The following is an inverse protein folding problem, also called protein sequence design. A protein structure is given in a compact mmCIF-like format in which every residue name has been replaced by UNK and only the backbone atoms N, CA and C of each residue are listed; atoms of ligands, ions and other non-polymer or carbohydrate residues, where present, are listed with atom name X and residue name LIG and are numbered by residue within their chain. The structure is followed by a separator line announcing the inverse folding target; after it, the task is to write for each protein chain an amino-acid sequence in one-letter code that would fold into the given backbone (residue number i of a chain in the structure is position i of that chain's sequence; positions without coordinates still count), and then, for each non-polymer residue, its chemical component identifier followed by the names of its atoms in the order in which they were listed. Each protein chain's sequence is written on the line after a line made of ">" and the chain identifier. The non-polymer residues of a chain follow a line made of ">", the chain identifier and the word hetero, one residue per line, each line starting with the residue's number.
data_IF_049985204424
#
_entry.id   IF_049985204424
#
_cell.length_a   1.000
_cell.length_b   1.000
_cell.length_c   1.000
_cell.angle_alpha   90.00
_cell.angle_beta   90.00
_cell.angle_gamma   90.00
#
_symmetry.space_group_name_H-M   'P 1'
#
loop_
_entity.id
_entity.type
_entity.pdbx_description
1 polymer ?
#
# COMPACT_ATOMS: atom_id res chain seq x y z
N UNK A 1 40.09 -22.86 24.42
CA UNK A 1 39.40 -23.73 24.57
C UNK A 1 38.36 -22.75 23.48
N UNK A 2 38.41 -23.23 22.06
CA UNK A 2 37.39 -22.48 21.22
C UNK A 2 36.51 -22.92 21.57
N UNK A 3 35.53 -21.48 21.43
CA UNK A 3 34.08 -21.53 21.58
C UNK A 3 32.96 -22.13 20.06
N UNK A 4 33.07 -23.15 19.87
CA UNK A 4 31.94 -23.64 18.98
C UNK A 4 30.52 -23.39 18.94
N UNK A 5 30.12 -22.46 18.46
CA UNK A 5 28.63 -21.76 18.41
C UNK A 5 28.06 -23.13 17.59
N UNK A 6 27.24 -23.93 18.20
CA UNK A 6 26.09 -25.04 17.73
C UNK A 6 25.46 -24.29 16.92
N UNK A 7 25.31 -23.96 15.63
CA UNK A 7 24.39 -24.14 14.70
C UNK A 7 23.19 -24.77 15.31
N UNK A 8 21.80 -24.31 15.40
CA UNK A 8 20.70 -25.27 15.59
C UNK A 8 20.47 -25.88 14.58
N UNK A 9 19.80 -27.00 14.16
CA UNK A 9 19.09 -27.53 13.29
C UNK A 9 17.74 -26.43 12.24
N UNK A 10 17.68 -26.05 13.18
CA UNK A 10 16.66 -24.72 12.44
C UNK A 10 17.38 -23.71 11.51
N UNK A 11 18.30 -23.03 12.06
CA UNK A 11 19.04 -22.31 11.52
C UNK A 11 20.04 -22.41 10.22
N UNK A 12 20.17 -24.00 10.30
CA UNK A 12 21.04 -24.97 8.82
C UNK A 12 19.79 -25.22 7.77
N UNK A 13 18.53 -25.50 8.22
CA UNK A 13 17.26 -25.39 7.51
C UNK A 13 17.07 -23.99 7.02
N UNK A 14 17.11 -22.90 7.47
CA UNK A 14 16.87 -21.53 6.89
C UNK A 14 18.21 -21.34 6.24
N UNK A 15 19.36 -21.36 6.31
CA UNK A 15 20.33 -20.94 5.07
C UNK A 15 20.27 -21.76 4.21
N UNK A 16 19.94 -23.03 4.40
CA UNK A 16 19.51 -24.17 3.10
C UNK A 16 18.38 -23.33 2.07
N UNK A 17 17.10 -22.88 2.92
CA UNK A 17 16.12 -22.58 2.01
C UNK A 17 16.43 -21.22 1.33
N UNK A 18 17.11 -20.60 2.16
CA UNK A 18 17.66 -18.76 1.70
C UNK A 18 18.75 -19.00 0.71
N UNK A 19 19.50 -19.66 0.41
CA UNK A 19 20.61 -20.47 -0.22
C UNK A 19 19.49 -21.06 -1.50
N UNK A 20 18.69 -22.03 -1.34
CA UNK A 20 17.84 -22.27 -2.67
C UNK A 20 17.12 -21.52 -2.98
N UNK A 21 16.33 -20.47 -2.28
CA UNK A 21 16.00 -19.15 -3.47
C UNK A 21 16.80 -18.48 -3.73
N UNK A 22 17.83 -18.13 -3.42
CA UNK A 22 19.07 -17.11 -4.45
C UNK A 22 19.61 -17.77 -5.58
N UNK A 23 20.16 -19.37 -5.11
CA UNK A 23 20.43 -19.57 -6.37
C UNK A 23 19.21 -20.16 -7.67
N UNK A 24 18.13 -20.01 -7.33
CA UNK A 24 16.69 -19.97 -8.01
C UNK A 24 16.41 -18.69 -8.93
N UNK A 25 17.01 -17.59 -7.91
CA UNK A 25 17.00 -16.65 -8.90
C UNK A 25 18.00 -15.97 -9.80
N UNK A 26 19.33 -16.62 -9.27
CA UNK A 26 20.36 -16.53 -10.31
C UNK A 26 20.37 -17.48 -11.48
N UNK A 27 19.55 -18.43 -11.52
CA UNK A 27 19.58 -19.77 -12.60
C UNK A 27 18.51 -19.15 -13.80
N UNK A 28 17.22 -18.70 -13.20
CA UNK A 28 16.51 -17.74 -13.84
C UNK A 28 16.80 -16.63 -14.44
N UNK A 29 17.46 -15.96 -14.30
CA UNK A 29 18.18 -14.47 -14.28
C UNK A 29 19.52 -14.55 -15.26
N UNK A 30 20.37 -15.86 -15.02
CA UNK A 30 21.14 -16.50 -16.34
C UNK A 30 20.58 -16.91 -17.18
N UNK A 31 20.83 -17.43 -18.52
CA UNK A 31 20.75 -17.99 -19.75
C UNK A 31 19.57 -16.69 -20.86
N UNK A 32 20.19 -16.00 -21.78
CA UNK A 32 20.39 -16.42 -23.00
C UNK A 32 21.29 -14.77 -23.37
N UNK A 33 22.41 -14.96 -23.37
CA UNK A 33 23.32 -14.20 -23.63
C UNK A 33 23.67 -15.04 -25.85
N UNK A 34 22.31 -13.99 -25.83
CA UNK A 34 22.36 -14.56 -27.31
C UNK A 34 21.26 -13.67 -28.25
N UNK A 35 21.42 -12.19 -28.08
CA UNK A 35 21.33 -10.91 -29.20
C UNK A 35 21.86 -9.57 -28.75
N UNK A 36 22.29 -9.22 -29.73
CA UNK A 36 23.58 -8.27 -29.73
C UNK A 36 22.80 -7.09 -29.37
N UNK A 37 23.45 -6.43 -28.55
CA UNK A 37 23.21 -5.17 -28.47
C UNK A 37 23.03 -4.06 -29.57
N UNK A 38 21.82 -3.62 -29.37
CA UNK A 38 21.58 -2.29 -30.69
C UNK A 38 20.95 -1.53 -29.21
N UNK A 39 21.99 -0.36 -29.00
CA UNK A 39 21.34 0.63 -28.37
C UNK A 39 21.07 1.78 -29.16
N UNK A 40 19.50 2.08 -29.14
CA UNK A 40 18.93 3.19 -29.59
C UNK A 40 18.40 3.86 -28.48
N UNK A 41 19.04 4.72 -28.41
CA UNK A 41 18.83 6.14 -27.56
C UNK A 41 17.70 6.41 -27.89
N UNK A 42 16.52 6.15 -27.06
CA UNK A 42 15.36 6.75 -27.05
C UNK A 42 15.68 7.71 -25.71
N UNK A 43 15.58 9.47 -25.80
CA UNK A 43 15.92 10.30 -24.80
C UNK A 43 14.57 9.87 -23.67
N UNK A 44 14.74 8.82 -22.81
CA UNK A 44 13.73 9.22 -21.52
C UNK A 44 13.43 10.44 -21.50
N UNK A 45 12.29 11.16 -21.64
CA UNK A 45 11.64 12.38 -20.67
C UNK A 45 11.48 12.19 -18.98
N UNK A 46 12.29 12.81 -18.49
CA UNK A 46 11.74 12.45 -16.84
C UNK A 46 10.42 12.95 -16.92
N UNK A 47 9.48 11.81 -16.70
CA UNK A 47 8.43 11.81 -15.98
C UNK A 47 8.39 11.37 -14.50
N UNK A 48 8.45 12.80 -13.87
CA UNK A 48 7.92 13.25 -12.51
C UNK A 48 8.59 14.02 -11.59
N UNK A 49 7.60 15.25 -11.90
CA UNK A 49 8.20 16.25 -10.57
C UNK A 49 8.70 15.85 -9.06
N UNK A 50 9.85 15.93 -8.65
CA UNK A 50 10.56 15.46 -7.44
C UNK A 50 9.60 15.63 -6.88
N UNK A 51 8.62 15.05 -6.31
CA UNK A 51 8.44 14.69 -4.74
C UNK A 51 8.75 14.22 -4.03
N UNK A 52 9.43 14.03 -2.89
CA UNK A 52 9.88 13.94 -1.57
C UNK A 52 9.24 12.50 -1.44
N UNK A 53 9.64 11.91 -0.67
CA UNK A 53 9.23 10.12 0.14
C UNK A 53 7.88 10.16 0.05
N UNK A 54 6.70 9.08 0.01
CA UNK A 54 5.68 8.89 0.06
C UNK A 54 5.53 7.79 0.98
N UNK A 55 6.16 6.95 1.06
CA UNK A 55 6.46 5.58 1.91
C UNK A 55 7.25 5.76 3.69
N UNK A 56 6.92 5.96 4.22
CA UNK A 56 7.48 6.59 5.56
C UNK A 56 7.35 5.47 6.50
N UNK A 57 9.06 5.15 7.03
CA UNK A 57 8.86 4.37 8.05
C UNK A 57 8.24 4.93 9.43
N UNK A 58 7.33 4.22 10.59
CA UNK A 58 7.08 4.83 11.93
C UNK A 58 7.93 5.06 13.14
N UNK A 59 8.33 5.98 13.51
CA UNK A 59 9.10 6.26 13.93
C UNK A 59 8.68 5.73 15.59
N UNK A 60 9.70 5.16 16.26
CA UNK A 60 9.01 5.08 17.49
C UNK A 60 8.91 6.36 18.50
N UNK A 61 7.80 7.17 18.88
CA UNK A 61 7.69 8.22 20.14
C UNK A 61 8.62 7.81 21.01
N UNK A 62 9.66 8.51 21.12
CA UNK A 62 10.58 8.63 22.32
C UNK A 62 10.04 8.47 23.43
N UNK A 63 8.81 8.77 23.61
CA UNK A 63 8.14 8.33 24.92
C UNK A 63 7.55 7.13 25.58
N UNK A 64 7.73 6.35 24.62
CA UNK A 64 7.53 4.75 25.37
C UNK A 64 6.12 4.11 25.36
N UNK A 65 4.95 4.86 25.06
CA UNK A 65 3.63 4.75 25.68
C UNK A 65 2.94 3.77 24.42
N UNK A 66 3.28 3.38 23.22
CA UNK A 66 2.33 2.20 22.22
C UNK A 66 3.33 1.81 21.35
N UNK A 67 3.69 0.59 21.66
CA UNK A 67 4.04 -0.32 20.58
C UNK A 67 3.52 0.16 19.26
N UNK A 68 4.56 0.81 18.09
CA UNK A 68 3.94 0.75 16.99
C UNK A 68 3.45 -0.43 16.44
N UNK A 69 1.76 -0.07 15.52
CA UNK A 69 1.31 -1.45 14.63
C UNK A 69 2.24 -2.18 13.52
N UNK A 70 2.42 -3.22 13.79
CA UNK A 70 3.25 -4.22 12.77
C UNK A 70 2.07 -5.21 12.06
N UNK A 71 2.12 -5.25 10.83
CA UNK A 71 1.89 -6.06 9.77
C UNK A 71 1.36 -7.50 10.74
N UNK A 72 0.42 -8.12 10.46
CA UNK A 72 -0.13 -9.40 11.30
C UNK A 72 0.15 -10.53 10.09
N UNK A 73 -0.49 -10.79 9.11
CA UNK A 73 -0.11 -11.06 7.88
C UNK A 73 1.02 -11.26 7.16
N UNK A 74 1.46 -10.02 6.43
CA UNK A 74 2.28 -10.26 5.34
C UNK A 74 2.65 -8.74 5.83
N UNK A 75 4.53 -8.61 5.67
CA UNK A 75 5.14 -7.43 5.45
C UNK A 75 5.05 -6.97 4.35
N UNK A 76 5.36 -6.38 3.51
CA UNK A 76 5.69 -5.49 1.90
C UNK A 76 6.53 -4.22 2.36
N UNK A 77 7.69 -3.98 1.50
CA UNK A 77 8.16 -3.56 1.43
C UNK A 77 9.35 -3.77 2.28
N UNK A 78 10.16 -2.57 2.89
CA UNK A 78 11.67 -2.86 3.31
C UNK A 78 11.57 -2.77 4.83
N UNK A 79 10.15 -2.12 5.35
CA UNK A 79 10.30 -1.21 6.87
C UNK A 79 9.96 -2.27 7.76
N UNK A 80 9.32 -3.47 7.00
CA UNK A 80 9.04 -4.40 8.31
C UNK A 80 10.14 -5.25 8.38
N UNK A 81 10.56 -6.70 9.75
CA UNK A 81 11.12 -7.62 9.47
C UNK A 81 10.24 -8.43 8.99
N UNK A 82 11.31 -8.92 7.94
CA UNK A 82 10.44 -10.33 7.18
C UNK A 82 10.42 -11.46 7.51
N UNK A 83 10.25 -12.03 9.13
CA UNK A 83 9.80 -12.80 9.61
C UNK A 83 9.45 -13.99 9.48
N UNK A 84 9.97 -15.05 9.88
CA UNK A 84 9.44 -16.43 9.34
C UNK A 84 8.53 -16.46 10.46
N UNK A 85 7.84 -15.79 11.42
CA UNK A 85 6.63 -15.88 12.16
C UNK A 85 5.43 -15.51 11.66
N UNK A 86 5.69 -14.72 9.98
CA UNK A 86 4.31 -14.63 9.71
C UNK A 86 3.47 -15.20 8.58
N UNK A 87 2.12 -15.40 8.77
CA UNK A 87 1.33 -16.37 7.85
C UNK A 87 2.14 -15.96 5.76
N UNK A 88 2.57 -15.48 5.43
CA UNK A 88 2.85 -14.82 4.22
C UNK A 88 4.33 -14.58 4.52
N UNK A 89 5.18 -15.43 4.92
CA UNK A 89 6.33 -15.00 4.58
C UNK A 89 6.86 -15.09 3.38
N UNK A 90 8.31 -14.48 3.25
CA UNK A 90 9.11 -14.24 1.70
C UNK A 90 8.96 -15.74 0.98
N UNK A 91 8.98 -16.81 1.77
CA UNK A 91 9.14 -18.36 1.22
C UNK A 91 7.40 -18.47 0.65
N UNK A 92 6.48 -18.33 1.20
CA UNK A 92 5.52 -18.36 0.69
C UNK A 92 4.97 -17.19 -0.30
N UNK A 93 5.78 -16.15 -0.41
CA UNK A 93 5.75 -14.77 -1.76
C UNK A 93 6.38 -15.56 -2.83
N UNK A 94 7.75 -16.44 -2.58
CA UNK A 94 8.63 -17.12 -3.16
C UNK A 94 7.78 -18.13 -3.99
N UNK A 95 6.91 -18.98 -3.19
CA UNK A 95 6.01 -19.92 -4.15
C UNK A 95 4.79 -19.05 -5.00
N UNK A 96 4.58 -18.03 -4.57
CA UNK A 96 3.36 -17.51 -5.96
C UNK A 96 4.32 -16.98 -6.46
N UNK A 97 5.33 -16.45 -6.66
CA UNK A 97 6.14 -16.00 -7.87
C UNK A 97 6.78 -17.26 -8.56
N UNK A 98 6.91 -17.97 -8.09
CA UNK A 98 7.32 -19.70 -8.77
C UNK A 98 5.61 -20.08 -9.76
N UNK A 99 4.73 -19.79 -9.31
CA UNK A 99 3.57 -20.12 -10.13
C UNK A 99 3.34 -19.54 -10.75
N UNK A 100 3.37 -18.04 -10.85
CA UNK A 100 3.50 -16.84 -11.94
C UNK A 100 4.38 -17.45 -13.11
N UNK A 101 5.66 -17.47 -12.53
CA UNK A 101 6.33 -17.76 -13.59
C UNK A 101 6.48 -19.13 -14.67
N UNK A 102 6.01 -20.19 -13.55
CA UNK A 102 6.00 -21.82 -14.21
C UNK A 102 4.87 -21.99 -15.17
N UNK A 103 3.67 -21.44 -14.76
CA UNK A 103 2.11 -21.69 -14.97
C UNK A 103 1.63 -20.59 -16.14
N UNK A 104 2.06 -19.07 -15.94
CA UNK A 104 1.43 -17.70 -16.35
C UNK A 104 2.75 -16.94 -17.11
N UNK A 105 3.92 -17.83 -17.25
CA UNK A 105 4.92 -17.44 -18.40
C UNK A 105 5.29 -15.87 -18.15
N UNK A 106 5.38 -15.63 -16.67
CA UNK A 106 6.13 -14.66 -16.30
C UNK A 106 7.47 -14.15 -16.46
N UNK A 107 7.98 -13.18 -17.19
CA UNK A 107 8.89 -12.77 -17.59
C UNK A 107 9.71 -12.09 -16.29
N UNK A 108 10.50 -12.66 -15.31
CA UNK A 108 11.05 -12.22 -13.90
C UNK A 108 12.27 -11.51 -14.49
N UNK A 109 13.36 -12.11 -15.79
CA UNK A 109 14.47 -11.00 -16.36
C UNK A 109 14.08 -9.87 -16.91
N UNK A 110 12.74 -9.72 -17.84
CA UNK A 110 12.48 -8.78 -17.83
C UNK A 110 12.06 -7.71 -17.06
N UNK A 111 11.45 -7.98 -15.44
CA UNK A 111 11.13 -7.49 -14.93
C UNK A 111 12.01 -6.94 -13.34
N UNK A 112 13.44 -7.50 -13.51
CA UNK A 112 14.70 -7.35 -12.53
C UNK A 112 15.29 -6.00 -13.82
N UNK A 113 15.69 -6.16 -14.80
CA UNK A 113 16.09 -5.29 -15.89
C UNK A 113 15.42 -3.67 -15.40
N UNK A 114 13.99 -4.05 -15.49
CA UNK A 114 13.25 -2.91 -15.50
C UNK A 114 13.59 -2.20 -14.42
N UNK A 115 13.60 -3.04 -12.90
CA UNK A 115 13.92 -2.70 -11.39
C UNK A 115 15.45 -1.45 -11.69
N UNK A 116 16.67 -2.46 -12.25
CA UNK A 116 17.84 -2.06 -12.16
C UNK A 116 17.65 -0.55 -12.76
N UNK A 117 16.53 -0.59 -13.89
CA UNK A 117 16.66 0.99 -14.27
C UNK A 117 15.84 2.01 -13.99
N UNK A 118 14.97 1.57 -12.60
CA UNK A 118 13.83 2.68 -12.22
C UNK A 118 14.81 2.14 -10.72
N UNK A 119 15.46 2.19 -10.23
CA UNK A 119 16.20 1.65 -8.97
C UNK A 119 16.01 3.11 -7.84
N UNK A 120 16.78 4.05 -8.89
CA UNK A 120 16.74 5.38 -8.29
C UNK A 120 15.60 5.67 -7.39
N UNK A 121 14.17 5.99 -8.81
CA UNK A 121 13.25 6.26 -8.28
C UNK A 121 12.33 5.52 -7.32
N UNK A 122 12.42 4.19 -7.41
CA UNK A 122 11.72 3.12 -6.29
C UNK A 122 12.58 3.19 -5.01
N UNK A 123 13.60 3.34 -4.69
CA UNK A 123 14.26 4.42 -3.74
C UNK A 123 13.82 5.23 -2.98
N UNK A 124 13.45 6.29 -4.26
CA UNK A 124 12.66 7.75 -3.72
C UNK A 124 11.36 8.01 -3.20
N UNK A 125 10.70 7.04 -3.30
CA UNK A 125 9.27 6.49 -2.34
C UNK A 125 9.76 6.67 -1.03
N UNK A 126 10.97 5.88 -0.75
CA UNK A 126 11.25 5.21 0.97
C UNK A 126 11.70 6.28 1.67
N UNK A 127 11.18 6.87 2.69
CA UNK A 127 11.92 8.22 3.67
C UNK A 127 13.16 7.99 3.80
N UNK A 128 13.35 6.75 4.09
CA UNK A 128 15.21 6.23 4.84
C UNK A 128 15.52 5.40 3.46
N UNK A 129 16.33 6.08 2.99
CA UNK A 129 17.28 5.88 1.76
C UNK A 129 17.55 4.22 1.49
N UNK A 130 17.19 3.55 2.45
CA UNK A 130 17.63 1.98 1.94
C UNK A 130 18.78 1.82 1.78
N UNK A 131 19.89 2.33 2.78
CA UNK A 131 20.94 2.03 2.07
C UNK A 131 21.64 0.88 2.69
N UNK A 132 21.07 0.49 3.58
CA UNK A 132 21.03 -1.17 3.90
C UNK A 132 20.48 -2.29 2.71
N UNK A 133 19.78 -2.14 2.03
CA UNK A 133 19.21 -2.75 0.60
C UNK A 133 20.48 -2.40 -0.03
N UNK A 134 20.79 -3.98 -0.45
CA UNK A 134 21.45 -4.28 -1.68
C UNK A 134 21.06 -3.93 -2.86
N UNK A 135 20.63 -3.29 -4.00
CA UNK A 135 20.13 -3.51 -5.02
C UNK A 135 19.40 -4.89 -5.50
N UNK A 136 20.52 -5.99 -5.44
CA UNK A 136 20.01 -7.47 -5.89
C UNK A 136 18.89 -7.81 -4.33
N UNK A 137 19.00 -7.25 -3.65
CA UNK A 137 17.55 -8.06 -2.58
C UNK A 137 16.45 -6.93 -2.60
N UNK A 138 16.55 -5.52 -2.76
CA UNK A 138 15.53 -4.37 -3.44
C UNK A 138 14.65 -5.09 -4.33
N UNK A 139 15.39 -5.30 -5.82
CA UNK A 139 14.85 -5.84 -6.99
C UNK A 139 13.91 -7.18 -6.61
N UNK A 140 14.20 -8.10 -5.99
CA UNK A 140 13.94 -9.11 -5.28
C UNK A 140 13.01 -9.14 -4.21
N UNK A 141 13.04 -8.16 -3.58
CA UNK A 141 11.53 -7.89 -2.48
C UNK A 141 11.03 -7.47 -2.88
N UNK A 142 10.61 -6.70 -4.10
CA UNK A 142 9.89 -6.07 -5.01
C UNK A 142 9.00 -6.79 -5.87
N UNK A 143 9.92 -7.26 -6.30
CA UNK A 143 9.21 -9.02 -7.53
C UNK A 143 8.11 -9.55 -6.72
N UNK A 144 8.90 -10.09 -5.34
CA UNK A 144 7.64 -10.98 -4.36
C UNK A 144 6.85 -10.53 -3.56
N UNK A 145 6.83 -9.18 -3.28
CA UNK A 145 5.78 -7.94 -2.52
C UNK A 145 4.77 -8.05 -3.89
N UNK A 146 5.44 -7.37 -4.99
CA UNK A 146 4.61 -7.27 -6.14
C UNK A 146 3.96 -8.88 -6.85
N UNK A 147 4.56 -9.64 -6.75
CA UNK A 147 3.92 -10.80 -7.11
C UNK A 147 2.72 -10.70 -6.16
N UNK A 148 2.98 -11.05 -4.58
CA UNK A 148 2.27 -11.35 -3.75
C UNK A 148 0.74 -10.18 -3.75
N UNK A 149 0.57 -9.17 -4.29
CA UNK A 149 -0.10 -8.26 -4.17
C UNK A 149 -0.90 -8.26 -5.32
N UNK A 150 -0.45 -8.66 -6.69
CA UNK A 150 -0.98 -9.21 -7.65
C UNK A 150 -2.24 -10.57 -7.14
N UNK A 151 -1.56 -11.23 -6.80
CA UNK A 151 -2.48 -12.57 -6.16
C UNK A 151 -3.05 -12.52 -5.79
N UNK A 152 -3.44 -11.92 -4.45
CA UNK A 152 -4.23 -11.10 -4.02
C UNK A 152 -5.39 -10.40 -4.74
N UNK A 153 -4.94 -8.95 -4.95
CA UNK A 153 -5.94 -8.19 -5.76
C UNK A 153 -6.94 -8.72 -6.56
N UNK A 154 -6.49 -9.26 -7.80
CA UNK A 154 -7.21 -10.52 -8.70
C UNK A 154 -8.46 -11.41 -8.02
N UNK A 155 -9.15 -10.68 -7.99
CA UNK A 155 -10.19 -11.65 -7.77
C UNK A 155 -10.83 -13.12 -8.65
N UNK A 156 -10.05 -12.95 -9.76
CA UNK A 156 -9.97 -14.39 -10.76
C UNK A 156 -9.05 -15.40 -10.57
N UNK A 157 -7.89 -15.46 -9.62
CA UNK A 157 -7.34 -16.41 -9.12
C UNK A 157 -8.10 -17.95 -9.56
N UNK A 158 -9.68 -18.19 -9.39
CA UNK A 158 -10.62 -18.85 -9.66
C UNK A 158 -10.74 -18.85 -11.27
N UNK A 159 -10.87 -18.15 -12.32
CA UNK A 159 -10.68 -18.20 -13.76
C UNK A 159 -9.14 -18.68 -14.76
N UNK A 160 -8.29 -17.72 -13.43
CA UNK A 160 -6.94 -17.85 -14.35
C UNK A 160 -6.54 -19.12 -14.95
N UNK A 161 -7.01 -20.73 -14.30
CA UNK A 161 -6.57 -21.91 -14.20
C UNK A 161 -7.60 -22.83 -15.05
N UNK A 162 -7.33 -23.41 -16.04
CA UNK A 162 -8.05 -24.59 -16.73
C UNK A 162 -8.52 -25.63 -15.30
N UNK A 163 -9.76 -26.27 -15.57
CA UNK A 163 -10.29 -26.75 -14.59
C UNK A 163 -9.82 -28.27 -15.27
N UNK A 164 -8.36 -28.72 -15.47
CA UNK A 164 -7.83 -29.60 -16.34
C UNK A 164 -6.36 -29.28 -15.58
N UNK A 165 -5.75 -29.74 -14.64
CA UNK A 165 -4.79 -30.23 -13.93
C UNK A 165 -4.43 -30.37 -12.99
N UNK A 166 -4.65 -31.29 -12.36
CA UNK A 166 -5.39 -32.15 -11.07
C UNK A 166 -3.89 -31.29 -9.94
N UNK A 167 -2.75 -31.99 -9.85
CA UNK A 167 -1.51 -31.62 -8.54
C UNK A 167 -1.48 -30.06 -8.66
N UNK A 168 -1.62 -29.50 -9.85
CA UNK A 168 -1.12 -27.89 -9.90
C UNK A 168 -2.70 -27.36 -9.03
N UNK A 169 -3.81 -27.70 -9.54
CA UNK A 169 -5.11 -26.94 -9.06
C UNK A 169 -5.46 -27.01 -7.61
N UNK A 170 -4.72 -28.44 -6.93
CA UNK A 170 -4.62 -28.64 -5.75
C UNK A 170 -3.75 -27.98 -4.74
N UNK A 171 -2.55 -27.83 -5.73
CA UNK A 171 -1.53 -26.58 -4.60
C UNK A 171 -2.20 -24.95 -4.64
N UNK A 172 -2.41 -24.99 -5.73
CA UNK A 172 -3.62 -23.28 -6.14
C UNK A 172 -4.29 -23.26 -5.03
N UNK A 173 -5.38 -24.63 -4.99
CA UNK A 173 -6.14 -24.22 -3.97
C UNK A 173 -5.69 -24.26 -2.56
N UNK A 174 -4.71 -24.83 -2.56
CA UNK A 174 -4.02 -24.31 -0.81
C UNK A 174 -3.53 -23.17 -0.66
N UNK A 175 -3.02 -22.53 -1.90
CA UNK A 175 -2.31 -20.93 -1.66
C UNK A 175 -3.97 -19.91 -1.87
N UNK A 176 -5.00 -20.63 -2.21
CA UNK A 176 -6.01 -19.62 -2.26
C UNK A 176 -6.78 -19.56 -1.08
N UNK A 177 -6.62 -20.68 -0.16
CA UNK A 177 -7.26 -21.03 0.81
C UNK A 177 -7.02 -20.24 1.58
N UNK A 178 -5.45 -20.20 2.10
CA UNK A 178 -4.83 -19.53 3.11
C UNK A 178 -5.08 -18.07 3.23
N UNK A 179 -4.97 -17.93 2.02
CA UNK A 179 -5.48 -16.26 1.77
C UNK A 179 -6.60 -15.72 1.77
N UNK A 180 -7.47 -16.86 1.59
CA UNK A 180 -9.36 -16.34 1.83
C UNK A 180 -9.24 -16.60 3.11
N UNK A 181 -8.62 -17.72 4.17
CA UNK A 181 -8.88 -17.31 5.17
C UNK A 181 -8.06 -15.99 6.14
N UNK A 182 -7.28 -15.56 5.51
CA UNK A 182 -6.24 -14.20 6.07
C UNK A 182 -7.19 -12.82 5.22
N UNK A 183 -7.69 -12.80 4.81
CA UNK A 183 -8.35 -11.66 3.84
C UNK A 183 -8.11 -10.47 4.40
N UNK A 184 -8.65 -10.17 5.59
CA UNK A 184 -9.33 -9.23 5.91
C UNK A 184 -8.02 -8.68 6.85
N UNK A 185 -7.20 -9.38 6.97
CA UNK A 185 -5.72 -8.72 7.61
C UNK A 185 -4.74 -8.87 6.67
N UNK A 186 -4.37 -9.22 5.70
CA UNK A 186 -4.22 -8.88 4.19
C UNK A 186 -4.53 -7.52 3.56
N UNK A 187 -5.46 -6.95 3.62
CA UNK A 187 -5.99 -5.90 3.35
C UNK A 187 -5.74 -4.98 4.59
N UNK A 188 -5.64 -4.83 5.34
CA UNK A 188 -5.05 -4.37 6.56
C UNK A 188 -3.88 -3.78 6.61
N UNK A 189 -2.67 -5.32 6.65
CA UNK A 189 -1.82 -5.02 6.34
C UNK A 189 -1.24 -4.24 5.45
N UNK A 190 -1.53 -4.27 4.04
CA UNK A 190 -1.42 -3.35 3.02
C UNK A 190 -2.26 -1.96 2.70
N UNK A 191 -2.61 -1.89 3.74
CA UNK A 191 -2.94 -0.47 4.08
C UNK A 191 -2.25 0.36 5.12
N UNK A 192 -1.33 -0.47 5.58
CA UNK A 192 -0.12 0.39 6.47
C UNK A 192 1.01 1.02 5.83
N UNK A 193 0.62 2.67 6.31
CA UNK A 193 2.16 3.56 5.62
C UNK A 193 3.51 2.92 5.46
N UNK A 194 3.45 2.56 6.36
CA UNK A 194 4.91 1.84 6.84
C UNK A 194 5.11 0.35 5.85
N UNK A 195 4.09 -0.29 5.21
CA UNK A 195 4.17 -1.78 4.59
C UNK A 195 3.62 -1.67 3.09
N UNK A 196 3.97 -0.60 2.76
CA UNK A 196 3.99 -0.07 1.37
C UNK A 196 5.07 -0.45 -0.10
N UNK A 197 5.24 -0.79 -1.36
CA UNK A 197 5.87 -0.79 -2.25
C UNK A 197 5.51 0.34 -3.27
N UNK A 198 6.45 0.85 -3.77
CA UNK A 198 5.99 1.92 -4.93
C UNK A 198 5.14 1.13 -6.46
N UNK A 199 3.85 1.82 -6.65
CA UNK A 199 2.83 0.51 -7.18
C UNK A 199 2.85 0.52 -8.71
N UNK A 200 3.82 1.47 -8.99
CA UNK A 200 4.82 1.14 -10.69
C UNK A 200 5.69 -0.08 -10.81
N UNK A 201 6.12 -0.68 -9.29
CA UNK A 201 6.52 -1.79 -9.35
C UNK A 201 6.05 -2.96 -9.51
N UNK A 202 4.30 -2.53 -9.36
CA UNK A 202 3.09 -3.98 -9.43
C UNK A 202 2.86 -3.72 -10.94
N UNK A 203 2.67 -2.14 -11.95
CA UNK A 203 2.37 -2.05 -13.00
C UNK A 203 3.54 -2.79 -14.23
N UNK A 204 4.79 -2.80 -13.77
CA UNK A 204 5.76 -3.04 -14.42
C UNK A 204 6.29 -4.93 -14.17
N UNK A 205 5.58 -5.35 -13.20
CA UNK A 205 5.42 -7.02 -13.13
C UNK A 205 4.22 -7.13 -13.86
N UNK A 206 3.29 -6.27 -14.53
CA UNK A 206 1.97 -6.67 -15.18
C UNK A 206 2.58 -7.41 -16.38
N UNK A 207 3.61 -6.23 -16.95
CA UNK A 207 3.89 -5.89 -18.32
C UNK A 207 4.83 -6.97 -18.92
N UNK A 208 5.68 -7.86 -17.19
CA UNK A 208 6.51 -9.07 -18.24
C UNK A 208 5.10 -10.16 -17.98
N UNK A 209 3.87 -10.40 -18.38
CA UNK A 209 3.50 -11.50 -18.53
C UNK A 209 2.93 -11.41 -20.30
N UNK A 210 2.93 -12.81 -20.74
CA UNK A 210 2.88 -13.11 -22.35
C UNK A 210 1.87 -12.16 -22.53
N UNK A 211 1.77 -11.64 -23.98
CA UNK A 211 0.95 -10.43 -24.51
C UNK A 211 -0.76 -11.52 -24.53
N UNK A 212 -0.48 -12.98 -24.94
CA UNK A 212 -1.72 -13.10 -25.11
C UNK A 212 -3.16 -13.62 -23.80
N UNK A 213 -1.96 -13.14 -22.61
CA UNK A 213 -2.71 -13.58 -21.21
C UNK A 213 -3.61 -12.09 -21.35
N UNK A 214 -5.31 -12.78 -21.62
CA UNK A 214 -6.45 -12.04 -21.32
C UNK A 214 -6.50 -11.05 -20.35
N UNK A 215 -6.03 -11.86 -19.02
CA UNK A 215 -6.63 -11.94 -17.97
C UNK A 215 -6.29 -10.65 -17.08
N UNK A 216 -5.64 -9.06 -17.40
CA UNK A 216 -5.21 -8.07 -17.13
C UNK A 216 -5.63 -7.27 -18.47
N UNK A 217 -6.46 -7.27 -19.43
CA UNK A 217 -6.81 -6.50 -20.57
C UNK A 217 -7.96 -5.77 -20.19
N UNK A 218 -8.93 -6.13 -19.10
CA UNK A 218 -10.44 -5.86 -19.42
C UNK A 218 -10.35 -4.74 -18.66
N UNK A 219 -9.53 -4.92 -17.03
CA UNK A 219 -9.87 -3.57 -15.85
C UNK A 219 -8.35 -3.17 -15.62
N UNK A 220 -8.28 -1.88 -15.19
CA UNK A 220 -6.66 -1.64 -14.75
C UNK A 220 -6.39 -1.90 -13.70
N UNK A 221 -5.21 -2.04 -13.05
CA UNK A 221 -5.36 -2.50 -11.93
C UNK A 221 -5.46 -2.11 -10.78
N UNK A 222 -5.49 -0.56 -10.71
CA UNK A 222 -6.33 0.36 -10.49
C UNK A 222 -7.48 -0.30 -9.82
N UNK A 223 -8.15 -0.67 -10.71
CA UNK A 223 -9.58 -0.73 -10.35
C UNK A 223 -9.49 -2.17 -9.71
N UNK A 224 -9.05 -2.94 -10.31
CA UNK A 224 -8.96 -4.30 -9.28
C UNK A 224 -8.61 -4.10 -7.57
N UNK A 225 -7.69 -3.42 -7.48
CA UNK A 225 -7.23 -2.75 -5.95
C UNK A 225 -8.42 -2.34 -5.80
N UNK A 226 -9.09 -1.55 -6.09
CA UNK A 226 -9.96 -1.02 -5.48
C UNK A 226 -11.60 -1.76 -5.04
N UNK A 227 -11.52 -2.85 -5.87
CA UNK A 227 -12.46 -3.52 -5.89
C UNK A 227 -12.06 -4.94 -5.12
N UNK A 228 -10.84 -5.13 -4.74
CA UNK A 228 -10.19 -5.84 -3.68
C UNK A 228 -10.55 -5.21 -2.45
N UNK A 229 -10.38 -3.71 -1.84
CA UNK A 229 -10.74 -3.14 -0.83
C UNK A 229 -12.46 -2.78 -0.98
N UNK A 230 -13.04 -2.80 -1.90
CA UNK A 230 -14.54 -2.72 -1.86
C UNK A 230 -15.50 -2.88 -0.64
N UNK A 231 -15.15 -3.75 0.45
CA UNK A 231 -15.39 -4.04 1.34
C UNK A 231 -15.20 -3.31 2.68
N UNK A 232 -14.34 -2.96 2.52
CA UNK A 232 -13.35 -1.70 3.58
C UNK A 232 -14.32 -0.52 3.34
N UNK A 233 -14.53 -0.25 4.76
CA UNK A 233 -15.11 1.02 5.25
C UNK A 233 -14.25 2.33 5.80
N UNK A 234 -13.79 3.59 5.07
CA UNK A 234 -15.19 4.20 4.35
C UNK A 234 -14.94 3.85 2.75
N UNK A 235 -16.47 3.78 2.20
CA UNK A 235 -16.45 3.51 0.70
C UNK A 235 -16.03 4.56 0.30
N UNK A 236 -15.94 3.98 -0.90
CA UNK A 236 -15.60 4.27 -2.37
C UNK A 236 -16.50 5.96 -2.24
N UNK A 237 -15.82 6.80 -2.88
CA UNK A 237 -16.86 8.30 -2.95
C UNK A 237 -16.87 7.74 -4.93
N UNK A 238 -18.38 7.72 -4.93
CA UNK A 238 -19.13 7.74 -6.38
C UNK A 238 -18.84 7.78 -7.45
N UNK A 239 -18.48 9.86 -7.12
CA UNK A 239 -18.14 11.17 -8.01
C UNK A 239 -16.58 10.89 -8.29
N UNK A 240 -15.56 9.95 -7.79
CA UNK A 240 -14.11 9.58 -7.60
C UNK A 240 -13.94 8.96 -9.46
N UNK A 241 -13.62 9.90 -10.34
CA UNK A 241 -13.39 9.03 -11.46
C UNK A 241 -11.87 9.21 -12.06
N UNK A 242 -11.03 8.07 -12.16
CA UNK A 242 -10.02 7.72 -12.73
C UNK A 242 -10.34 8.54 -13.98
N UNK A 243 -9.09 9.22 -14.33
CA UNK A 243 -9.01 9.64 -16.41
C UNK A 243 -6.99 8.91 -16.27
N UNK A 244 -6.96 9.07 -17.61
CA UNK A 244 -5.67 8.19 -17.77
C UNK A 244 -4.09 8.66 -17.15
N UNK A 245 -4.71 9.82 -16.61
CA UNK A 245 -3.14 10.89 -16.50
C UNK A 245 -3.02 10.64 -14.80
N UNK A 246 -4.19 9.98 -14.15
CA UNK A 246 -4.38 9.58 -12.41
C UNK A 246 -3.10 8.48 -12.46
N UNK A 247 -1.99 8.92 -11.33
CA UNK A 247 -1.09 8.03 -10.89
C UNK A 247 -1.17 8.10 -9.68
N UNK A 248 -0.42 6.78 -9.15
CA UNK A 248 -0.65 6.34 -7.76
C UNK A 248 0.85 6.23 -7.15
N UNK A 249 1.04 6.51 -6.46
CA UNK A 249 2.63 6.00 -5.51
C UNK A 249 2.40 4.66 -4.92
N UNK A 250 1.49 4.50 -4.60
CA UNK A 250 1.22 2.72 -3.88
C UNK A 250 -0.33 3.03 -3.23
N UNK A 251 -0.35 1.46 -2.69
CA UNK A 251 -1.80 1.14 -2.79
C UNK A 251 -2.55 2.10 -1.42
N UNK A 252 -1.91 2.43 -0.80
CA UNK A 252 -2.53 3.55 0.58
C UNK A 252 -3.03 4.83 0.12
N UNK A 253 -2.11 5.16 -1.02
CA UNK A 253 -2.37 6.51 -1.66
C UNK A 253 -3.58 6.29 -3.04
N UNK A 254 -3.35 5.03 -3.43
CA UNK A 254 -4.89 4.81 -4.54
C UNK A 254 -6.11 4.50 -3.56
N UNK A 255 -6.26 3.86 -2.63
CA UNK A 255 -7.22 3.96 -1.46
C UNK A 255 -7.79 5.34 -0.59
N UNK A 256 -6.83 6.23 -0.27
CA UNK A 256 -6.81 7.35 0.06
C UNK A 256 -7.74 8.02 -0.84
N UNK A 257 -6.95 8.03 -2.05
CA UNK A 257 -7.81 8.79 -3.28
C UNK A 257 -9.05 8.69 -3.40
N UNK A 258 -9.21 7.24 -3.74
CA UNK A 258 -10.73 6.87 -3.92
C UNK A 258 -11.92 7.14 -2.81
N UNK A 259 -11.39 7.89 -2.16
CA UNK A 259 -12.15 7.92 -0.99
C UNK A 259 -12.45 9.24 -0.26
N UNK A 260 -11.51 10.20 -0.89
CA UNK A 260 -12.08 11.79 -0.36
C UNK A 260 -12.65 12.50 -1.05
N UNK A 261 -13.28 13.67 -0.65
CA UNK A 261 -14.10 14.49 -1.39
C UNK A 261 -13.17 14.85 -2.25
N UNK A 262 -14.00 15.04 -4.38
CA UNK A 262 -13.60 15.57 -5.46
C UNK A 262 -12.96 16.87 -5.42
N UNK A 263 -13.46 17.90 -4.41
CA UNK A 263 -12.86 19.35 -4.38
C UNK A 263 -11.84 19.00 -3.14
N UNK A 264 -11.93 18.28 -2.63
CA UNK A 264 -10.75 18.06 -1.58
C UNK A 264 -10.48 19.02 -0.03
N UNK A 265 -9.89 18.61 0.50
CA UNK A 265 -10.08 20.20 1.45
C UNK A 265 -9.09 20.72 1.11
N UNK A 266 -9.17 22.23 0.38
CA UNK A 266 -8.29 23.34 0.23
C UNK A 266 -7.77 24.01 1.71
N UNK A 267 -7.50 23.43 2.30
CA UNK A 267 -6.79 23.69 3.68
C UNK A 267 -5.35 24.64 3.07
N UNK A 268 -5.97 25.82 2.71
CA UNK A 268 -4.80 26.46 2.66
C UNK A 268 -3.40 26.39 3.34
N UNK A 269 -2.11 26.27 2.47
CA UNK A 269 -0.80 25.91 3.63
C UNK A 269 -0.55 27.47 3.99
N UNK A 270 -1.28 28.51 3.74
CA UNK A 270 -0.66 30.30 3.66
C UNK A 270 -1.59 30.26 4.92
N UNK A 271 -2.48 29.49 5.67
CA UNK A 271 -3.17 29.74 7.52
C UNK A 271 -2.31 28.90 8.09
N UNK A 272 -1.95 27.86 7.85
CA UNK A 272 -0.68 26.94 8.15
C UNK A 272 0.37 27.59 8.20
N UNK A 273 0.54 28.58 9.40
CA UNK A 273 1.23 29.44 9.97
C UNK A 273 2.65 28.47 10.14
N UNK A 274 3.63 28.46 9.89
CA UNK A 274 4.78 27.65 10.65
C UNK A 274 4.89 25.92 10.55
N UNK A 275 5.94 25.46 9.97
CA UNK A 275 6.25 24.31 10.39
C UNK A 275 6.05 23.29 11.32
N UNK A 276 5.62 23.76 12.13
CA UNK A 276 5.07 23.06 13.40
C UNK A 276 3.55 23.25 13.44
N UNK A 277 2.94 22.15 12.91
CA UNK A 277 1.58 22.05 12.50
C UNK A 277 1.04 20.77 13.52
N UNK A 278 1.98 20.49 14.03
CA UNK A 278 2.17 19.24 15.10
C UNK A 278 1.34 19.43 16.79
N UNK A 279 1.03 21.25 16.36
CA UNK A 279 0.59 21.48 17.84
C UNK A 279 -0.16 22.35 17.19
N UNK A 280 -1.14 22.58 16.13
CA UNK A 280 -2.71 23.12 15.83
C UNK A 280 -3.26 22.74 16.87
N UNK A 281 -3.82 23.47 17.43
CA UNK A 281 -4.86 23.47 18.87
C UNK A 281 -6.15 23.17 17.87
N UNK A 282 -6.63 22.42 18.14
CA UNK A 282 -7.92 21.46 17.55
C UNK A 282 -9.33 21.08 18.39
N UNK A 283 -9.97 22.30 18.66
CA UNK A 283 -10.90 22.49 19.76
C UNK A 283 -11.78 21.43 19.48
N UNK A 284 -12.34 21.36 20.61
CA UNK A 284 -13.43 19.67 21.05
C UNK A 284 -14.71 20.13 20.88
N UNK A 285 -15.81 18.92 20.49
CA UNK A 285 -17.24 19.64 19.77
C UNK A 285 -17.89 20.07 21.14
N UNK A 286 -17.19 19.80 22.16
CA UNK A 286 -17.57 20.59 23.22
C UNK A 286 -17.23 22.14 23.74
N UNK A 287 -16.18 22.73 23.05
CA UNK A 287 -16.03 23.61 22.61
C UNK A 287 -16.78 24.27 21.17
N UNK A 288 -16.80 23.83 20.57
CA UNK A 288 -17.31 24.32 19.04
C UNK A 288 -18.71 24.40 19.32
N UNK A 289 -19.83 23.41 20.07
CA UNK A 289 -20.60 24.44 20.49
C UNK A 289 -20.67 25.04 21.35
N UNK A 290 -19.78 25.53 22.72
CA UNK A 290 -20.07 26.52 23.38
C UNK A 290 -19.32 28.19 22.57
N UNK A 291 -18.82 27.54 21.01
CA UNK A 291 -18.79 28.55 20.38
C UNK A 291 -19.92 29.04 19.15
N UNK A 292 -21.24 28.31 19.80
CA UNK A 292 -22.46 28.43 18.81
C UNK A 292 -22.38 27.65 17.45
N UNK A 293 -21.39 26.45 17.50
CA UNK A 293 -21.57 25.99 16.38
C UNK A 293 -22.36 24.53 16.59
N UNK A 294 -23.65 24.82 15.73
CA UNK A 294 -24.27 23.71 15.27
C UNK A 294 -23.69 22.12 14.46
N UNK A 295 -24.18 21.32 14.74
CA UNK A 295 -23.74 20.12 13.98
C UNK A 295 -24.87 19.41 13.38
N UNK A 296 -25.02 19.08 11.69
CA UNK A 296 -25.51 18.91 11.31
C UNK A 296 -25.31 17.74 10.66
N UNK A 297 -26.46 16.75 9.97
CA UNK A 297 -25.90 15.48 9.50
C UNK A 297 -26.19 16.32 7.90
N UNK A 298 -25.01 15.41 7.44
CA UNK A 298 -24.79 15.72 5.87
C UNK A 298 -25.28 14.45 4.97
N UNK A 299 -25.60 14.43 4.10
CA UNK A 299 -26.40 13.40 3.33
C UNK A 299 -25.10 14.12 1.71
N UNK A 300 -24.00 13.44 1.45
CA UNK A 300 -23.21 13.35 0.55
C UNK A 300 -22.93 11.96 0.05
N UNK A 301 -22.19 12.18 -1.58
CA UNK A 301 -21.96 11.18 -2.05
C UNK A 301 -20.38 10.25 -1.28
N UNK A 302 -19.84 11.15 -0.84
CA UNK A 302 -18.48 10.80 0.08
C UNK A 302 -19.43 10.57 1.51
N UNK A 303 -18.68 9.52 2.24
CA UNK A 303 -18.37 9.43 3.46
C UNK A 303 -17.78 10.79 4.30
N UNK A 304 -16.67 11.57 3.38
CA UNK A 304 -15.85 11.69 3.94
C UNK A 304 -15.96 13.55 4.21
N UNK A 305 -17.12 14.22 3.17
CA UNK A 305 -17.33 15.32 3.24
C UNK A 305 -18.09 16.18 4.06
N UNK A 306 -17.18 16.91 4.63
CA UNK A 306 -17.39 17.60 5.99
C UNK A 306 -17.55 19.19 5.15
N UNK A 307 -18.52 20.18 5.33
CA UNK A 307 -18.78 21.27 5.54
C UNK A 307 -19.06 22.03 6.51
N UNK A 308 -18.26 23.45 6.32
CA UNK A 308 -18.26 24.50 7.29
C UNK A 308 -19.30 25.77 6.91
N UNK A 309 -20.41 25.88 7.56
CA UNK A 309 -20.98 26.88 6.47
C UNK A 309 -21.41 28.28 8.15
N UNK A 310 -21.31 29.42 7.58
CA UNK A 310 -21.16 30.35 8.32
C UNK A 310 -21.79 31.74 7.19
N UNK A 311 -22.98 32.13 8.02
CA UNK A 311 -23.39 33.51 7.01
C UNK A 311 -23.20 34.68 7.68
N UNK A 312 -23.01 35.34 6.81
CA UNK A 312 -22.69 36.87 7.15
C UNK A 312 -23.29 37.22 8.00
N UNK A 313 -24.59 36.84 8.34
CA UNK A 313 -25.92 37.88 9.28
C UNK A 313 -26.21 36.41 10.62
N UNK A 314 -25.67 35.16 10.51
CA UNK A 314 -26.32 34.52 10.94
C UNK A 314 -24.66 34.24 12.64
N UNK A 315 -25.66 34.17 13.77
CA UNK A 315 -25.08 34.42 15.02
C UNK A 315 -23.79 32.93 15.22
N UNK A 316 -24.95 31.93 14.12
CA UNK A 316 -24.38 30.03 14.67
C UNK A 316 -23.52 29.98 13.37
N UNK A 317 -22.55 29.16 13.23
CA UNK A 317 -21.96 28.45 12.46
C UNK A 317 -22.41 27.00 12.21
N UNK A 318 -22.66 26.33 11.17
CA UNK A 318 -23.00 24.85 10.68
C UNK A 318 -21.89 24.26 10.46
N UNK A 319 -21.76 22.84 10.90
CA UNK A 319 -20.94 22.11 10.61
C UNK A 319 -21.56 20.87 10.18
N UNK A 320 -21.27 20.58 9.27
CA UNK A 320 -22.19 19.60 8.33
C UNK A 320 -21.46 17.92 8.08
N UNK A 321 -21.78 17.41 8.80
CA UNK A 321 -20.69 15.86 9.24
C UNK A 321 -21.82 14.47 8.42
N UNK A 322 -21.06 13.93 7.26
CA UNK A 322 -21.77 12.57 6.84
C UNK A 322 -22.08 11.74 8.03
N UNK A 323 -22.74 10.50 8.01
CA UNK A 323 -22.79 9.29 8.80
C UNK A 323 -21.66 8.27 8.74
N UNK A 324 -20.79 8.40 9.64
CA UNK A 324 -19.96 7.54 9.84
C UNK A 324 -20.09 6.45 10.46
N UNK A 325 -19.87 5.08 9.22
CA UNK A 325 -20.01 3.44 10.00
C UNK A 325 -18.44 2.80 10.79
N UNK A 326 -18.71 2.66 12.06
CA UNK A 326 -17.84 2.09 12.80
C UNK A 326 -17.80 0.47 12.50
N UNK A 327 -16.69 0.21 12.33
CA UNK A 327 -16.37 -1.66 12.12
C UNK A 327 -15.07 -1.81 13.06
N UNK A 328 -14.83 -2.88 13.64
CA UNK A 328 -13.91 -3.38 14.73
C UNK A 328 -12.45 -3.25 13.95
N UNK A 329 -11.89 -3.05 12.65
CA UNK A 329 -11.48 -2.84 11.76
C UNK A 329 -10.95 -1.15 11.68
N UNK A 330 -12.00 -0.30 12.21
CA UNK A 330 -11.96 1.02 11.38
C UNK A 330 -10.89 2.16 11.97
N UNK A 331 -10.56 1.97 13.43
CA UNK A 331 -9.56 2.34 13.84
C UNK A 331 -8.50 2.24 13.74
N UNK A 332 -7.83 1.30 12.93
CA UNK A 332 -6.40 1.07 12.15
C UNK A 332 -6.32 1.40 10.74
N UNK A 333 -7.35 1.73 10.45
CA UNK A 333 -7.48 2.14 8.79
C UNK A 333 -7.53 3.73 9.13
N UNK A 334 -8.23 4.41 9.91
CA UNK A 334 -8.45 5.95 10.31
C UNK A 334 -6.64 6.38 10.80
N UNK A 335 -6.34 5.51 11.84
CA UNK A 335 -5.14 6.00 11.86
C UNK A 335 -3.96 5.70 10.92
N UNK A 336 -4.37 4.83 9.76
CA UNK A 336 -3.29 4.79 8.83
C UNK A 336 -3.36 5.85 7.77
N UNK A 337 -4.73 5.92 7.60
CA UNK A 337 -4.95 7.59 6.75
C UNK A 337 -4.53 8.83 7.43
N UNK A 338 -4.84 9.22 8.55
CA UNK A 338 -4.34 9.97 9.29
C UNK A 338 -2.88 9.99 9.33
N UNK A 339 -2.23 8.80 9.04
CA UNK A 339 -0.70 9.13 9.40
C UNK A 339 -0.04 9.64 7.86
N UNK A 340 -0.80 9.10 6.87
CA UNK A 340 -0.54 9.24 5.10
C UNK A 340 -0.58 11.01 5.10
N UNK A 341 -1.79 11.73 5.47
CA UNK A 341 -2.47 12.87 5.25
C UNK A 341 -1.06 13.73 6.30
N UNK A 342 -0.56 13.35 7.19
CA UNK A 342 0.15 14.37 7.81
C UNK A 342 1.37 14.19 7.12
N UNK A 343 2.19 13.42 6.10
CA UNK A 343 3.02 13.27 5.31
C UNK A 343 3.27 14.73 4.59
N UNK A 344 4.27 16.01 4.75
CA UNK A 344 4.67 16.83 4.17
C UNK A 344 3.81 17.25 2.56
N UNK A 345 3.93 15.35 2.30
CA UNK A 345 4.04 15.34 0.69
C UNK A 345 2.24 15.21 0.25
N UNK A 346 1.56 14.82 0.76
CA UNK A 346 0.10 14.97 1.03
C UNK A 346 -0.72 16.29 1.01
N UNK A 347 -1.37 16.71 -0.36
CA UNK A 347 -1.78 17.80 -0.60
C UNK A 347 -2.76 17.91 0.10
N UNK A 348 -4.14 16.74 0.26
CA UNK A 348 -4.64 16.51 1.40
C UNK A 348 -4.98 16.32 2.37
N UNK A 349 -6.22 16.64 2.84
CA UNK A 349 -6.01 16.31 4.57
C UNK A 349 -7.33 16.16 5.20
N UNK A 350 -8.25 15.25 4.74
CA UNK A 350 -9.63 15.22 4.56
C UNK A 350 -9.32 14.42 5.90
N UNK A 351 -9.12 13.20 6.26
CA UNK A 351 -8.94 12.51 7.47
C UNK A 351 -8.59 12.93 8.98
N UNK A 352 -7.25 13.79 8.61
CA UNK A 352 -7.08 15.37 9.34
C UNK A 352 -7.85 16.15 9.94
N UNK A 353 -8.55 16.72 9.13
CA UNK A 353 -10.19 17.20 8.95
C UNK A 353 -10.68 16.30 9.88
N UNK A 354 -11.25 15.47 9.55
CA UNK A 354 -12.15 14.72 10.05
C UNK A 354 -11.85 13.87 11.46
N UNK A 355 -10.52 13.56 12.15
CA UNK A 355 -10.22 13.26 13.19
C UNK A 355 -10.11 14.40 14.39
N UNK A 356 -9.69 15.71 13.31
CA UNK A 356 -9.64 16.93 14.20
C UNK A 356 -11.33 17.24 14.64
N UNK A 357 -12.21 16.66 13.73
CA UNK A 357 -13.68 17.14 14.07
C UNK A 357 -14.65 15.65 14.89
N UNK A 358 -13.05 14.41 15.36
CA UNK A 358 -14.06 13.52 16.10
C UNK A 358 -13.30 13.22 17.67
N UNK A 359 -12.00 13.99 17.96
CA UNK A 359 -11.80 14.04 19.16
C UNK A 359 -12.13 14.91 19.91
N UNK A 360 -13.31 15.56 19.12
CA UNK A 360 -14.31 16.68 19.28
C UNK A 360 -15.66 16.39 19.65
N UNK A 361 -16.17 14.88 19.52
CA UNK A 361 -17.22 14.62 20.22
C UNK A 361 -17.19 13.55 20.99
N UNK A 362 -18.18 14.11 22.29
CA UNK A 362 -18.02 13.31 23.80
C UNK A 362 -17.89 11.93 23.46
N UNK A 363 -17.06 11.70 24.00
CA UNK A 363 -16.84 10.09 24.88
C UNK A 363 -18.24 9.51 25.23
N UNK A 364 -19.38 8.68 24.95
CA UNK A 364 -20.07 8.12 25.53
C UNK A 364 -19.50 7.42 26.94
N UNK A 365 -19.90 7.72 27.82
CA UNK A 365 -19.84 7.35 29.41
C UNK A 365 -20.65 6.05 29.28
#
# INVERSE_FOLDING_TARGET
>A
MSDSRLTTPLEVAEEGRSTVKREWIEKISEVDDTRGREREGLSAQPFGVAYGPTIFKRERKANGLRELPKPRAVAIGPYHPRENSLTFNDDYKWKITRLMVNELGVDVKKYLAKMEEEEEDARSYYSEGLLEWSSKDLHTMLLFDSSFILFVINPFYKRWWPKSQGAIWEYNMTLSSDVTKYMKQIKLDLLMPDNQIPFFAIKKLLECFPEDEIIFKEDPIEHLALCFFGDLWPMRNEEQKMDDETDFDHLLHLFHWSRVPVEGYEIYSEELGSKNASEQYIPSATELRKSAIKFEKKHSGSNLDITFTRGLTKISAVINIPTLHLYDYSEEIFRNLIAFEKNPTSDVRCFMAYSAYMHVLPSAA
#
